data_IF_720593320176
#
_entry.id   IF_720593320176
#
_cell.length_a   1.000
_cell.length_b   1.000
_cell.length_c   1.000
_cell.angle_alpha   90.00
_cell.angle_beta   90.00
_cell.angle_gamma   90.00
#
_symmetry.space_group_name_H-M   'P 1'
#
loop_
_entity.id
_entity.type
_entity.pdbx_description
1 polymer ?
#
# COMPACT_ATOMS: atom_id res chain seq x y z
N UNK A 1 -7.46 20.93 -7.97
CA UNK A 1 -6.80 20.17 -8.82
C UNK A 1 -5.26 20.24 -9.05
N UNK A 2 -4.72 18.83 -8.38
CA UNK A 2 -3.15 18.75 -8.66
C UNK A 2 -2.72 18.93 -9.90
N UNK A 3 -1.71 19.60 -9.94
CA UNK A 3 -0.98 19.88 -11.52
C UNK A 3 -0.20 18.50 -11.54
N UNK A 4 -0.61 17.39 -12.81
CA UNK A 4 -0.14 16.39 -12.87
C UNK A 4 1.25 16.67 -13.84
N UNK A 5 2.24 16.66 -12.81
CA UNK A 5 3.93 17.16 -13.99
C UNK A 5 3.89 15.54 -14.31
N UNK A 6 4.31 15.32 -16.13
CA UNK A 6 4.43 14.16 -16.57
C UNK A 6 6.19 13.96 -16.26
N UNK A 7 6.57 15.03 -15.86
CA UNK A 7 8.78 14.98 -15.53
C UNK A 7 8.97 13.91 -14.64
N UNK A 8 8.57 12.83 -14.47
CA UNK A 8 9.07 11.60 -13.51
C UNK A 8 10.13 10.53 -14.21
N UNK A 9 11.13 10.75 -13.45
CA UNK A 9 12.14 9.85 -13.89
C UNK A 9 11.96 8.75 -13.19
N UNK A 10 12.37 7.65 -14.33
CA UNK A 10 11.72 6.20 -13.72
C UNK A 10 12.55 6.29 -13.06
N UNK A 11 12.48 5.26 -12.26
CA UNK A 11 13.50 4.72 -10.61
C UNK A 11 13.77 5.75 -9.37
N UNK A 12 12.79 6.80 -8.85
CA UNK A 12 12.97 7.90 -8.62
C UNK A 12 11.95 7.71 -7.31
N UNK A 13 10.69 6.24 -7.05
CA UNK A 13 10.21 6.75 -6.24
C UNK A 13 10.63 6.59 -4.67
N UNK A 14 11.55 5.87 -4.54
CA UNK A 14 12.24 6.06 -2.96
C UNK A 14 12.62 6.90 -2.77
N UNK A 15 13.24 7.93 -3.41
CA UNK A 15 13.45 8.87 -3.48
C UNK A 15 13.46 10.28 -3.14
N UNK A 16 11.88 10.08 -4.05
CA UNK A 16 10.83 11.04 -3.63
C UNK A 16 9.96 10.60 -2.24
N UNK A 17 9.78 9.40 -2.24
CA UNK A 17 9.43 9.24 -0.53
C UNK A 17 9.88 9.63 0.22
N UNK A 18 11.54 9.52 0.52
CA UNK A 18 12.34 9.91 1.45
C UNK A 18 12.77 11.27 1.19
N UNK A 19 12.72 12.32 0.39
CA UNK A 19 12.72 13.36 -0.25
C UNK A 19 11.97 14.18 0.89
N UNK A 20 10.46 13.58 0.20
CA UNK A 20 8.87 13.88 1.13
C UNK A 20 8.61 13.88 2.24
N UNK A 21 8.95 12.81 2.67
CA UNK A 21 9.10 12.66 4.36
C UNK A 21 9.89 13.61 5.66
N UNK A 22 11.45 13.56 4.60
CA UNK A 22 12.44 14.46 5.60
C UNK A 22 11.87 15.53 5.71
N UNK A 23 10.94 16.21 4.38
CA UNK A 23 11.38 17.96 4.34
C UNK A 23 9.84 18.19 5.22
N UNK A 24 9.06 17.00 5.42
CA UNK A 24 7.67 17.35 6.29
C UNK A 24 7.38 16.19 7.07
N UNK A 25 8.24 15.93 8.07
CA UNK A 25 8.00 15.35 9.44
C UNK A 25 7.20 14.94 10.26
N UNK A 26 6.35 14.25 10.52
CA UNK A 26 5.14 13.74 11.22
C UNK A 26 3.81 14.12 10.43
N UNK A 27 4.13 14.79 9.19
CA UNK A 27 3.01 15.39 8.47
C UNK A 27 2.55 14.22 7.17
N UNK A 28 2.98 13.46 6.68
CA UNK A 28 2.87 12.65 5.49
C UNK A 28 2.58 11.09 6.23
N UNK A 29 1.12 10.75 5.63
CA UNK A 29 1.09 9.65 5.97
C UNK A 29 0.66 8.92 4.71
N UNK A 30 1.33 7.74 4.11
CA UNK A 30 1.81 6.68 3.18
C UNK A 30 0.55 6.22 2.95
N UNK A 31 0.04 5.76 1.89
CA UNK A 31 -0.89 4.66 1.50
C UNK A 31 -0.42 3.61 0.38
N UNK A 32 0.04 2.68 0.74
CA UNK A 32 0.85 1.18 0.19
C UNK A 32 -0.49 0.44 -0.69
N UNK A 33 -1.05 0.35 -1.44
CA UNK A 33 -2.17 -0.68 -2.44
C UNK A 33 -1.36 -1.44 -3.22
N UNK A 34 -0.06 -1.23 -3.30
CA UNK A 34 0.72 -2.30 -4.15
C UNK A 34 1.49 -3.48 -3.26
N UNK A 35 2.33 -3.86 -3.64
CA UNK A 35 3.49 -4.32 -3.13
C UNK A 35 4.45 -3.60 -2.22
N UNK A 36 5.38 -4.02 -1.62
CA UNK A 36 6.14 -2.96 -0.33
C UNK A 36 7.09 -3.12 -0.70
N UNK A 37 8.13 -3.89 -1.61
CA UNK A 37 9.28 -3.32 -2.27
C UNK A 37 9.68 -2.30 -2.19
N UNK A 38 9.08 -1.15 -2.65
CA UNK A 38 9.66 0.12 -2.41
C UNK A 38 9.46 1.05 -1.39
N UNK A 39 8.64 0.31 -0.24
CA UNK A 39 8.35 1.06 1.07
C UNK A 39 9.65 -0.17 1.92
N UNK A 40 10.13 -1.41 1.77
CA UNK A 40 11.44 -2.14 2.27
C UNK A 40 12.47 -1.25 1.72
N UNK A 41 12.04 -0.79 0.22
CA UNK A 41 13.63 -0.08 0.23
C UNK A 41 13.81 1.16 0.86
N UNK A 42 12.99 1.27 0.85
CA UNK A 42 12.87 3.17 1.53
C UNK A 42 13.64 2.79 2.65
N UNK A 43 12.45 1.91 3.83
CA UNK A 43 13.34 1.93 5.00
C UNK A 43 14.33 1.26 4.99
N UNK A 44 15.10 0.12 4.38
CA UNK A 44 16.43 -0.02 4.12
C UNK A 44 17.63 1.16 3.96
N UNK A 45 17.25 1.57 3.10
CA UNK A 45 18.06 3.05 2.84
C UNK A 45 18.21 3.98 3.57
N UNK A 46 16.72 4.46 4.74
CA UNK A 46 16.72 5.42 5.22
C UNK A 46 16.33 5.18 6.92
N UNK A 47 16.56 4.23 7.57
CA UNK A 47 16.14 3.34 8.90
C UNK A 47 15.43 4.41 9.71
N UNK A 48 15.75 5.97 9.73
CA UNK A 48 15.13 6.67 10.23
C UNK A 48 13.64 7.00 10.08
N UNK A 49 13.35 7.04 8.50
CA UNK A 49 11.95 7.11 7.53
C UNK A 49 10.92 6.84 8.10
N UNK A 50 10.74 5.55 9.16
CA UNK A 50 9.42 4.94 9.76
C UNK A 50 9.43 5.82 10.84
N UNK A 51 10.28 6.42 11.40
CA UNK A 51 9.68 7.35 12.84
C UNK A 51 9.45 8.53 12.63
N UNK A 52 9.39 9.04 11.03
CA UNK A 52 9.50 10.66 10.87
C UNK A 52 7.80 10.39 9.82
N UNK A 53 7.62 9.23 9.91
CA UNK A 53 6.01 8.89 9.21
C UNK A 53 5.42 9.61 10.14
N UNK A 54 3.74 10.14 9.54
CA UNK A 54 2.81 10.51 10.74
C UNK A 54 1.89 8.98 11.01
N UNK A 55 2.02 8.29 9.74
CA UNK A 55 1.07 6.61 9.78
C UNK A 55 1.16 6.41 8.44
N UNK A 56 1.52 5.07 8.37
CA UNK A 56 1.12 4.06 6.97
C UNK A 56 -0.18 2.95 6.83
N UNK A 57 -0.75 3.13 6.15
CA UNK A 57 -1.82 2.54 5.29
C UNK A 57 -1.30 1.73 4.72
N UNK A 58 -2.14 0.27 4.66
CA UNK A 58 -1.66 -0.92 4.02
C UNK A 58 -2.89 -1.65 3.49
N UNK A 59 -3.37 -1.88 2.06
CA UNK A 59 -4.20 -2.84 1.87
C UNK A 59 -3.36 -3.61 0.89
N UNK A 60 -3.18 -4.56 2.43
CA UNK A 60 -2.32 -6.24 2.15
C UNK A 60 -3.55 -7.13 3.32
N UNK A 61 -2.66 -8.13 2.98
CA UNK A 61 -2.90 -9.52 3.84
C UNK A 61 -4.52 -10.16 4.19
N UNK A 62 -4.73 -11.37 5.19
CA UNK A 62 -5.88 -11.76 5.13
C UNK A 62 -5.86 -11.89 6.83
N UNK A 63 -7.04 -11.33 7.38
CA UNK A 63 -6.63 -11.47 9.11
C UNK A 63 -8.39 -11.67 9.09
N UNK A 64 -8.57 -12.79 9.34
CA UNK A 64 -9.57 -13.87 9.87
C UNK A 64 -9.64 -15.14 8.97
N UNK A 65 -9.93 -16.05 10.35
CA UNK A 65 -9.92 -17.51 10.57
C UNK A 65 -11.11 -18.18 9.41
N UNK A 66 -12.04 -17.17 8.96
CA UNK A 66 -13.37 -17.66 8.09
C UNK A 66 -13.07 -17.79 6.46
N UNK A 67 -11.75 -16.89 5.71
CA UNK A 67 -11.68 -17.14 4.55
C UNK A 67 -10.60 -18.57 4.41
N UNK A 68 -10.68 -19.08 3.74
CA UNK A 68 -9.62 -20.77 4.17
C UNK A 68 -8.53 -20.78 3.23
N UNK A 69 -7.40 -21.14 3.95
CA UNK A 69 -6.35 -21.12 3.42
C UNK A 69 -6.56 -22.54 2.37
N UNK A 70 -6.27 -22.92 1.17
CA UNK A 70 -6.25 -23.59 0.26
C UNK A 70 -5.07 -23.48 -0.68
N UNK A 71 -4.60 -24.48 -1.08
CA UNK A 71 -3.19 -24.84 -1.59
C UNK A 71 -3.13 -24.36 -3.27
N UNK A 72 -4.34 -24.58 -3.43
CA UNK A 72 -4.47 -23.75 -4.98
C UNK A 72 -5.51 -22.83 -4.96
N UNK A 73 -5.05 -22.01 -4.23
CA UNK A 73 -5.69 -20.56 -3.81
C UNK A 73 -5.14 -20.14 -2.89
N UNK A 74 -3.48 -19.09 -3.09
CA UNK A 74 -2.52 -18.64 -2.08
C UNK A 74 -3.53 -17.39 -1.29
N UNK A 75 -4.53 -17.94 -0.56
CA UNK A 75 -4.56 -16.68 0.26
C UNK A 75 -3.88 -15.36 0.85
N UNK A 76 -2.78 -15.99 1.01
CA UNK A 76 -2.41 -14.61 0.85
C UNK A 76 -3.00 -13.65 -0.25
N UNK A 77 -2.98 -12.12 -0.08
CA UNK A 77 -3.71 -11.22 -0.33
C UNK A 77 -2.43 -10.85 -1.66
N UNK A 78 -2.58 -10.56 -2.64
CA UNK A 78 -1.40 -10.78 -3.62
C UNK A 78 -0.43 -9.74 -3.65
N UNK A 79 -0.96 -8.56 -2.96
CA UNK A 79 0.70 -7.79 -2.57
C UNK A 79 1.36 -8.51 -1.18
N UNK A 80 1.19 -9.43 -0.64
CA UNK A 80 1.77 -9.76 0.34
C UNK A 80 2.17 -11.11 -0.23
N UNK A 81 1.21 -11.86 -1.13
CA UNK A 81 2.19 -13.26 -1.86
C UNK A 81 3.24 -12.94 -2.84
N UNK A 82 3.53 -11.55 -3.63
CA UNK A 82 4.41 -11.30 -4.75
C UNK A 82 5.28 -11.14 -4.15
N UNK A 83 5.66 -10.34 -2.97
CA UNK A 83 6.48 -9.95 -1.98
C UNK A 83 6.64 -10.26 -0.50
N UNK A 84 6.34 -11.44 -0.07
CA UNK A 84 6.04 -11.77 1.75
C UNK A 84 7.67 -11.45 2.27
N UNK A 85 8.70 -10.83 2.06
CA UNK A 85 10.15 -9.99 2.46
C UNK A 85 10.07 -9.04 2.95
N UNK A 86 9.19 -8.24 1.59
CA UNK A 86 9.17 -6.71 2.03
C UNK A 86 7.82 -6.71 3.28
N UNK A 87 6.84 -7.54 2.75
CA UNK A 87 5.68 -7.48 3.90
C UNK A 87 6.90 -7.66 5.86
N UNK A 88 7.53 -8.50 5.63
CA UNK A 88 7.84 -8.97 7.02
C UNK A 88 8.13 -7.49 7.59
N UNK A 89 9.53 -6.95 6.94
CA UNK A 89 10.33 -5.29 7.02
C UNK A 89 9.42 -4.58 7.23
N UNK A 90 8.35 -4.29 6.34
CA UNK A 90 7.36 -3.30 6.83
C UNK A 90 6.27 -3.80 7.93
N UNK A 91 6.04 -4.78 8.26
CA UNK A 91 5.04 -4.81 9.47
C UNK A 91 5.78 -5.01 10.90
N UNK A 92 7.67 -4.66 10.53
CA UNK A 92 8.51 -4.85 11.95
C UNK A 92 9.10 -3.62 12.07
N UNK A 93 8.65 -2.68 11.34
CA UNK A 93 8.74 -1.64 11.31
C UNK A 93 8.81 -0.55 12.78
N UNK A 94 9.02 0.77 12.48
CA UNK A 94 8.85 1.62 13.70
C UNK A 94 8.20 2.61 13.26
N UNK A 95 7.46 2.39 12.45
CA UNK A 95 6.04 3.38 12.03
C UNK A 95 5.08 4.01 12.70
N UNK A 96 5.23 5.12 13.18
CA UNK A 96 4.03 5.04 14.84
C UNK A 96 2.95 4.79 14.79
N UNK A 97 2.16 4.42 13.26
CA UNK A 97 0.96 4.03 13.22
C UNK A 97 0.54 3.33 12.49
N UNK A 98 0.38 1.62 12.04
CA UNK A 98 0.15 0.96 10.83
C UNK A 98 -1.27 0.89 10.59
N UNK A 99 -1.93 1.13 9.77
CA UNK A 99 -3.28 0.18 9.62
C UNK A 99 -3.58 -0.41 8.39
N UNK A 100 -3.81 -1.52 8.91
CA UNK A 100 -4.02 -2.44 7.25
C UNK A 100 -5.30 -2.53 7.43
N UNK A 101 -5.79 -2.98 5.98
CA UNK A 101 -7.14 -3.33 5.54
C UNK A 101 -6.55 -5.00 4.71
N UNK A 102 -7.11 -5.65 5.17
CA UNK A 102 -6.88 -6.99 4.44
C UNK A 102 -7.72 -7.84 3.57
N UNK A 103 -7.90 -8.55 2.72
CA UNK A 103 -9.32 -8.93 1.95
C UNK A 103 -10.59 -9.30 2.56
N UNK A 104 -10.32 -9.49 4.40
CA UNK A 104 -11.68 -9.68 5.20
C UNK A 104 -12.23 -8.21 4.94
N UNK A 105 -11.64 -7.35 5.22
CA UNK A 105 -12.49 -5.73 4.82
C UNK A 105 -12.66 -5.31 3.56
N UNK A 106 -11.72 -5.28 2.57
CA UNK A 106 -12.11 -5.24 1.00
C UNK A 106 -12.99 -5.59 0.58
N UNK A 107 -13.16 -7.42 0.90
CA UNK A 107 -14.44 -7.64 -0.02
C UNK A 107 -15.99 -7.85 0.34
N UNK A 108 -16.03 -6.85 1.29
CA UNK A 108 -17.75 -6.57 2.11
C UNK A 108 -18.22 -5.29 1.18
N UNK A 109 -17.61 -5.25 0.16
CA UNK A 109 -17.87 -3.91 -0.52
C UNK A 109 -17.73 -4.44 -2.11
N UNK A 110 -18.84 -4.65 -2.88
CA UNK A 110 -18.78 -5.05 -4.13
C UNK A 110 -19.72 -4.24 -4.77
N UNK A 111 -18.82 -3.17 -6.03
CA UNK A 111 -19.85 -2.60 -7.02
C UNK A 111 -19.67 -3.62 -8.44
N UNK A 112 -21.01 -4.20 -8.18
CA UNK A 112 -21.73 -4.56 -9.40
C UNK A 112 -21.47 -3.70 -10.90
N UNK A 113 -21.29 -3.61 -11.89
CA UNK A 113 -21.62 -3.01 -12.78
C UNK A 113 -22.96 -2.52 -13.50
N UNK A 114 -23.49 -3.52 -13.19
CA UNK A 114 -25.12 -3.73 -13.28
C UNK A 114 -26.29 -2.59 -12.28
N UNK A 115 -25.23 -2.37 -11.07
CA UNK A 115 -26.25 -1.38 -10.47
C UNK A 115 -25.60 0.18 -10.59
N UNK A 116 -24.40 0.09 -11.47
CA UNK A 116 -23.85 1.88 -11.46
C UNK A 116 -23.37 1.66 -13.65
N UNK A 117 -24.08 1.33 -14.21
CA UNK A 117 -24.03 1.10 -15.41
C UNK A 117 -23.21 2.64 -15.78
N UNK A 118 -23.79 3.73 -15.59
CA UNK A 118 -23.57 5.31 -15.82
C UNK A 118 -22.04 5.54 -15.20
N UNK A 119 -21.24 4.91 -14.36
CA UNK A 119 -20.27 4.85 -14.06
C UNK A 119 -19.19 4.25 -14.71
N UNK A 120 -19.49 3.15 -16.08
CA UNK A 120 -18.33 2.71 -16.85
C UNK A 120 -19.03 2.86 -18.36
N UNK A 121 -20.01 3.63 -18.60
CA UNK A 121 -20.07 4.15 -19.44
C UNK A 121 -18.93 5.01 -20.02
N UNK A 122 -18.25 5.07 -21.05
CA UNK A 122 -17.22 5.69 -21.86
C UNK A 122 -18.01 7.39 -21.94
N UNK A 123 -17.67 8.71 -21.58
CA UNK A 123 -18.12 9.88 -22.04
C UNK A 123 -17.50 9.41 -23.91
N UNK A 124 -18.14 9.35 -24.48
CA UNK A 124 -17.69 10.01 -25.94
C UNK A 124 -17.34 10.68 -26.29
#
# INVERSE_FOLDING_TARGET
MGSYNSDFQKYQAVDFMRKTIRQHPHEISLLAIGHLTNIEMLFLIDPEIPKLMKELYIMSGVFSDKLEISIDMPMANWNAWLDPHAAAIVYDSNVPIIKTFGLNVTTKLVLHRKEKIDLFVLKS
#
